data_IF_177157772528
#
_entry.id   IF_177157772528
#
_cell.length_a   1.000
_cell.length_b   1.000
_cell.length_c   1.000
_cell.angle_alpha   90.00
_cell.angle_beta   90.00
_cell.angle_gamma   90.00
#
_symmetry.space_group_name_H-M   'P 1'
#
loop_
_entity.id
_entity.type
_entity.pdbx_description
1 polymer ?
#
# COMPACT_ATOMS: atom_id res chain seq x y z
N UNK A 1 98.62 -1.41 66.47
CA UNK A 1 97.23 -0.16 66.61
C UNK A 1 97.46 0.77 65.05
N UNK A 2 97.02 0.21 64.67
CA UNK A 2 96.55 1.02 63.11
C UNK A 2 95.11 1.13 63.08
N UNK A 3 94.35 2.78 63.01
CA UNK A 3 93.14 2.94 62.91
C UNK A 3 93.21 3.50 61.53
N UNK A 4 92.33 3.45 60.40
CA UNK A 4 92.15 3.82 59.01
C UNK A 4 90.31 4.08 58.95
N UNK A 5 90.22 5.49 58.90
CA UNK A 5 88.56 5.56 58.33
C UNK A 5 88.75 5.83 56.74
N UNK A 6 88.14 4.68 56.45
CA UNK A 6 87.54 5.20 54.77
C UNK A 6 85.93 5.36 55.12
N UNK A 7 85.87 6.80 54.55
CA UNK A 7 84.39 7.00 54.54
C UNK A 7 84.46 7.41 52.98
N UNK A 8 83.85 6.39 51.97
CA UNK A 8 83.42 6.75 50.47
C UNK A 8 82.07 6.93 50.14
N UNK A 9 82.12 7.97 50.27
CA UNK A 9 80.45 8.57 49.66
C UNK A 9 79.88 8.24 48.21
N UNK A 10 79.32 7.45 48.19
CA UNK A 10 78.71 6.88 46.92
C UNK A 10 77.90 8.01 46.13
N UNK A 11 78.79 8.48 45.09
CA UNK A 11 78.20 9.54 43.74
C UNK A 11 76.69 8.73 43.03
N UNK A 12 75.39 9.00 44.05
CA UNK A 12 74.51 8.49 43.08
C UNK A 12 74.71 9.53 41.53
N UNK A 13 74.72 8.46 40.72
CA UNK A 13 75.13 9.24 39.33
C UNK A 13 73.22 9.36 38.97
N UNK A 14 73.45 11.05 38.43
CA UNK A 14 72.42 11.69 37.64
C UNK A 14 71.27 10.73 36.88
N UNK A 15 69.78 10.40 37.30
CA UNK A 15 68.53 9.62 36.58
C UNK A 15 69.03 10.20 35.10
N UNK A 16 68.90 11.45 35.16
CA UNK A 16 69.17 11.96 33.67
C UNK A 16 70.36 11.83 32.57
N UNK A 17 71.04 11.43 33.08
CA UNK A 17 72.35 10.59 32.51
C UNK A 17 72.36 9.14 32.05
N UNK A 18 71.98 9.04 33.23
CA UNK A 18 71.29 7.08 32.78
C UNK A 18 70.82 6.72 31.65
N UNK A 19 69.60 7.34 31.22
CA UNK A 19 68.95 7.21 30.02
C UNK A 19 68.91 7.71 28.71
N UNK A 20 68.77 6.96 27.46
CA UNK A 20 68.95 7.31 26.17
C UNK A 20 67.32 7.45 25.36
N UNK A 21 67.18 8.90 24.92
CA UNK A 21 68.23 10.31 25.24
C UNK A 21 67.80 10.56 26.77
N UNK A 22 69.17 11.37 27.21
CA UNK A 22 69.10 11.62 28.19
C UNK A 22 68.00 13.19 28.83
N UNK A 23 67.86 13.17 29.71
CA UNK A 23 67.05 14.06 30.14
C UNK A 23 67.47 15.80 29.88
N UNK A 24 67.78 16.36 29.81
CA UNK A 24 67.88 17.95 29.12
C UNK A 24 67.41 19.28 29.98
N UNK A 25 66.09 19.26 30.36
CA UNK A 25 65.12 19.96 30.87
C UNK A 25 64.82 19.42 32.09
N UNK A 26 64.45 20.32 32.68
CA UNK A 26 63.53 20.61 34.17
C UNK A 26 62.16 19.85 34.15
N UNK A 27 61.28 19.61 32.78
CA UNK A 27 60.20 19.70 32.41
C UNK A 27 60.77 17.33 32.34
N UNK A 28 61.32 17.39 31.47
CA UNK A 28 62.00 16.14 31.18
C UNK A 28 62.15 15.13 32.27
N UNK A 29 62.73 16.27 33.55
CA UNK A 29 63.29 15.69 34.59
C UNK A 29 61.90 14.90 35.29
N UNK A 30 61.04 16.32 35.50
CA UNK A 30 59.58 15.52 36.02
C UNK A 30 58.97 14.64 35.32
N UNK A 31 58.89 14.39 34.21
CA UNK A 31 58.34 13.33 33.10
C UNK A 31 59.01 11.88 33.01
N UNK A 32 60.49 12.41 33.46
CA UNK A 32 61.02 10.45 33.59
C UNK A 32 60.51 10.42 34.62
N UNK A 33 60.86 11.23 36.02
CA UNK A 33 60.22 10.80 37.57
C UNK A 33 58.83 10.26 37.83
N UNK A 34 57.94 10.89 36.92
CA UNK A 34 56.54 10.10 36.82
C UNK A 34 56.40 8.94 36.00
N UNK A 35 57.41 8.94 34.64
CA UNK A 35 57.62 7.39 33.72
C UNK A 35 58.01 6.45 34.90
N UNK A 36 58.85 6.88 35.98
CA UNK A 36 59.44 5.95 36.88
C UNK A 36 58.38 5.51 37.66
N UNK A 37 57.71 6.82 38.26
CA UNK A 37 56.24 6.24 38.90
C UNK A 37 55.26 5.33 38.48
N UNK A 38 54.77 5.54 37.36
CA UNK A 38 54.16 4.83 36.70
C UNK A 38 55.02 3.06 36.10
N UNK A 39 55.85 3.26 35.66
CA UNK A 39 56.85 1.50 35.68
C UNK A 39 56.56 1.26 36.97
N UNK A 40 57.01 1.86 38.05
CA UNK A 40 56.85 1.02 39.11
C UNK A 40 55.34 0.67 39.73
N UNK A 41 54.39 0.90 39.42
CA UNK A 41 52.66 0.99 39.32
C UNK A 41 52.69 -0.80 38.51
N UNK A 42 53.03 -0.40 37.27
CA UNK A 42 53.32 -1.65 36.11
C UNK A 42 53.81 -2.80 36.93
N UNK A 43 54.93 -3.09 37.50
CA UNK A 43 56.06 -3.67 37.56
C UNK A 43 55.25 -3.92 39.02
N UNK A 44 54.42 -4.99 39.10
CA UNK A 44 54.08 -5.88 40.13
C UNK A 44 54.83 -6.17 41.03
N UNK A 45 55.78 -6.98 40.70
CA UNK A 45 57.32 -7.97 41.95
C UNK A 45 58.40 -7.11 41.91
N UNK A 46 58.28 -5.80 41.35
CA UNK A 46 59.55 -4.65 41.68
C UNK A 46 61.20 -5.58 41.14
N UNK A 47 61.65 -6.43 40.17
CA UNK A 47 61.59 -6.93 39.20
C UNK A 47 62.87 -6.37 38.25
N UNK A 48 62.31 -5.03 38.00
CA UNK A 48 62.54 -4.07 36.59
C UNK A 48 62.60 -4.19 35.64
N UNK A 49 61.66 -5.16 35.37
CA UNK A 49 60.95 -4.93 34.44
C UNK A 49 59.40 -5.60 33.75
N UNK A 50 58.95 -5.07 33.16
CA UNK A 50 57.25 -4.95 33.51
C UNK A 50 56.96 -6.30 32.25
N UNK A 51 56.81 -7.39 32.71
CA UNK A 51 56.39 -8.31 32.04
C UNK A 51 54.93 -8.52 31.36
N UNK A 52 54.81 -9.27 30.17
CA UNK A 52 53.31 -9.59 29.62
C UNK A 52 52.23 -9.68 30.28
N UNK A 53 52.23 -10.31 31.10
CA UNK A 53 51.34 -10.54 32.15
C UNK A 53 50.63 -9.63 32.90
N UNK A 54 51.86 -8.75 33.40
CA UNK A 54 51.49 -7.82 34.78
C UNK A 54 50.81 -6.32 34.05
N UNK A 55 51.12 -6.52 32.38
CA UNK A 55 51.11 -5.46 31.95
C UNK A 55 49.58 -5.33 31.32
N UNK A 56 49.05 -6.67 31.52
CA UNK A 56 47.61 -7.13 30.61
C UNK A 56 46.65 -7.01 32.14
N UNK A 57 47.48 -7.51 33.06
CA UNK A 57 46.59 -7.22 34.56
C UNK A 57 46.21 -6.17 34.51
N UNK A 58 47.64 -5.21 34.79
CA UNK A 58 47.19 -3.25 35.46
C UNK A 58 46.19 -3.17 33.85
N UNK A 59 46.21 -3.78 32.93
CA UNK A 59 44.90 -2.80 31.85
C UNK A 59 43.93 -3.10 32.00
N UNK A 60 43.54 -4.29 32.58
CA UNK A 60 42.10 -4.78 32.47
C UNK A 60 41.54 -4.25 34.17
N UNK A 61 42.03 -4.55 35.05
CA UNK A 61 42.22 -4.07 36.96
C UNK A 61 42.24 -3.07 36.74
N UNK A 62 43.27 -1.60 36.48
CA UNK A 62 43.42 -0.23 37.00
C UNK A 62 43.08 0.05 35.63
N UNK A 63 43.18 0.07 34.00
CA UNK A 63 42.41 0.91 33.19
C UNK A 63 41.27 0.39 32.99
N UNK A 64 40.70 -0.56 33.30
CA UNK A 64 39.56 -1.02 33.08
C UNK A 64 38.55 -0.96 31.66
N UNK A 65 39.73 -1.40 30.27
CA UNK A 65 40.08 -1.61 29.15
C UNK A 65 39.36 -2.78 28.66
N UNK A 66 38.85 -3.58 28.55
CA UNK A 66 38.57 -5.04 27.51
C UNK A 66 39.28 -5.11 26.20
N UNK A 67 40.38 -3.91 26.15
CA UNK A 67 40.95 -3.80 24.72
C UNK A 67 41.99 -5.04 24.48
N UNK A 68 42.22 -5.87 24.51
CA UNK A 68 43.08 -7.12 24.22
C UNK A 68 44.47 -6.32 23.28
N UNK A 69 43.87 -5.78 22.15
CA UNK A 69 45.23 -5.14 21.29
C UNK A 69 45.87 -4.46 21.68
N UNK A 70 45.88 -3.70 22.91
CA UNK A 70 46.39 -2.97 23.50
C UNK A 70 48.19 -3.27 23.99
N UNK A 71 48.10 -4.60 24.84
CA UNK A 71 49.40 -4.87 24.98
C UNK A 71 50.52 -5.05 23.91
N UNK A 72 50.14 -5.40 23.18
CA UNK A 72 51.00 -6.05 21.94
C UNK A 72 51.21 -5.15 21.28
N UNK A 73 50.92 -3.44 21.84
CA UNK A 73 51.63 -2.09 21.04
C UNK A 73 52.46 -1.22 22.19
N UNK A 74 52.61 -1.95 23.22
CA UNK A 74 53.41 -1.96 24.66
C UNK A 74 54.03 -2.69 24.23
N UNK A 75 53.91 -4.17 24.04
CA UNK A 75 55.31 -5.24 24.81
C UNK A 75 55.61 -5.78 22.80
N UNK A 76 55.19 -4.58 21.53
CA UNK A 76 56.00 -5.22 20.16
C UNK A 76 56.44 -6.82 20.28
N UNK A 77 57.88 -6.69 20.04
CA UNK A 77 58.68 -8.09 20.07
C UNK A 77 59.56 -8.32 21.69
N UNK A 78 59.51 -7.21 21.96
CA UNK A 78 60.52 -7.63 23.85
C UNK A 78 59.39 -7.58 24.62
N UNK A 79 59.60 -8.93 25.20
CA UNK A 79 58.80 -9.43 26.56
C UNK A 79 59.31 -9.03 27.88
N UNK A 80 59.89 -8.18 27.70
CA UNK A 80 60.21 -7.10 29.26
C UNK A 80 60.60 -5.74 28.88
N UNK A 81 60.06 -4.95 29.70
CA UNK A 81 59.74 -3.61 29.15
C UNK A 81 60.81 -3.01 30.39
N UNK A 82 61.60 -2.21 30.75
CA UNK A 82 62.65 -1.43 31.99
C UNK A 82 62.31 0.05 31.46
N UNK A 83 62.77 0.68 32.41
CA UNK A 83 62.43 2.38 32.70
C UNK A 83 62.70 3.30 31.46
N UNK A 84 63.98 2.76 31.41
CA UNK A 84 64.97 2.88 30.29
C UNK A 84 63.82 2.97 28.57
N UNK A 85 63.41 1.66 28.55
CA UNK A 85 62.84 1.45 27.11
C UNK A 85 61.23 2.13 27.08
N UNK A 86 60.94 2.17 28.35
CA UNK A 86 59.50 3.07 28.46
C UNK A 86 59.86 4.43 28.16
N UNK A 87 60.84 5.28 28.98
CA UNK A 87 61.25 6.56 28.47
C UNK A 87 61.93 6.79 26.23
N UNK A 88 62.29 6.03 26.07
CA UNK A 88 62.77 5.57 24.85
C UNK A 88 61.13 5.76 24.19
N UNK A 89 60.75 5.07 24.45
CA UNK A 89 59.23 4.61 24.07
C UNK A 89 58.33 6.28 23.72
N UNK A 90 58.51 6.88 24.85
CA UNK A 90 57.79 8.21 25.56
C UNK A 90 58.39 9.26 24.50
N UNK A 91 59.48 9.33 24.39
CA UNK A 91 60.42 10.09 23.79
C UNK A 91 60.32 10.27 21.98
N UNK A 92 59.96 8.63 21.22
CA UNK A 92 59.51 8.38 19.96
C UNK A 92 58.20 8.96 19.82
N UNK A 93 57.11 8.92 20.77
CA UNK A 93 55.95 8.55 20.79
C UNK A 93 55.52 9.84 20.13
N UNK A 94 53.98 10.40 19.39
CA UNK A 94 53.83 11.09 18.72
C UNK A 94 53.23 12.11 19.98
N UNK A 95 52.69 11.68 20.67
CA UNK A 95 51.85 12.50 22.10
C UNK A 95 52.83 13.19 22.72
N UNK A 96 54.51 13.18 22.69
CA UNK A 96 55.69 13.62 23.55
C UNK A 96 55.67 14.88 22.88
N UNK A 97 55.43 14.71 21.24
CA UNK A 97 55.82 15.94 20.44
C UNK A 97 54.07 16.90 20.37
N UNK A 98 53.11 16.26 21.30
CA UNK A 98 51.82 17.28 21.22
C UNK A 98 52.05 18.92 21.33
N UNK A 99 51.69 19.60 20.40
CA UNK A 99 51.53 21.22 21.06
C UNK A 99 50.60 21.63 21.86
N UNK A 100 50.20 22.77 22.85
CA UNK A 100 49.57 23.48 23.39
C UNK A 100 47.88 22.55 22.87
N UNK A 101 47.82 23.25 21.79
CA UNK A 101 46.42 23.03 20.88
C UNK A 101 46.25 21.61 20.73
N UNK A 102 47.26 20.72 20.81
CA UNK A 102 46.91 19.26 20.32
C UNK A 102 46.11 19.14 21.80
N UNK A 103 47.12 19.34 22.56
CA UNK A 103 46.74 18.66 23.98
C UNK A 103 45.30 19.36 25.02
N UNK A 104 44.82 20.29 24.73
CA UNK A 104 43.48 21.20 24.69
C UNK A 104 42.56 20.59 23.54
N UNK A 105 42.97 19.71 22.31
CA UNK A 105 41.92 19.20 21.79
C UNK A 105 41.52 17.91 22.36
N UNK A 106 42.89 17.45 22.40
CA UNK A 106 42.95 15.64 22.94
C UNK A 106 41.80 15.79 24.54
N UNK A 107 42.05 16.88 25.51
CA UNK A 107 41.00 17.03 26.62
C UNK A 107 39.79 17.48 25.95
N UNK A 108 39.41 17.75 24.82
CA UNK A 108 38.25 18.47 24.24
C UNK A 108 37.51 16.36 23.45
N UNK A 109 38.03 16.16 22.98
CA UNK A 109 37.57 14.98 22.17
C UNK A 109 37.68 13.72 22.78
N UNK A 110 38.61 13.50 23.50
CA UNK A 110 38.97 12.18 24.16
C UNK A 110 38.94 11.91 25.60
N UNK A 111 38.84 13.03 26.42
CA UNK A 111 38.68 13.08 28.17
C UNK A 111 37.24 13.72 27.93
N UNK A 112 36.74 14.30 27.08
CA UNK A 112 35.22 15.17 27.37
C UNK A 112 35.06 16.12 28.80
N UNK A 113 36.64 16.69 28.71
CA UNK A 113 36.54 17.68 29.91
C UNK A 113 36.57 19.44 29.50
N UNK A 114 36.03 19.75 28.70
CA UNK A 114 36.22 20.99 27.97
C UNK A 114 36.29 22.42 28.68
N UNK A 115 36.14 21.84 29.93
CA UNK A 115 35.67 22.75 31.22
C UNK A 115 37.17 23.32 32.01
N UNK A 116 38.07 22.67 31.73
CA UNK A 116 39.35 22.69 31.94
C UNK A 116 40.51 23.04 30.96
N UNK A 117 40.06 23.55 29.56
CA UNK A 117 40.59 23.96 28.70
C UNK A 117 41.12 25.40 28.62
N UNK A 118 40.66 26.40 29.83
CA UNK A 118 41.13 27.56 29.76
C UNK A 118 43.09 27.34 31.45
N UNK A 119 42.66 26.06 31.95
CA UNK A 119 43.61 25.99 32.73
C UNK A 119 44.73 25.65 32.22
N UNK A 120 44.53 24.17 31.05
CA UNK A 120 45.71 24.07 30.32
C UNK A 120 45.79 25.13 29.44
N UNK A 121 45.23 26.15 28.93
CA UNK A 121 46.00 26.85 28.33
C UNK A 121 47.21 27.76 29.07
N UNK A 122 45.98 28.39 30.11
CA UNK A 122 46.93 29.27 31.21
C UNK A 122 48.38 28.83 31.96
N UNK A 123 48.57 27.83 32.32
CA UNK A 123 49.79 26.75 32.85
C UNK A 123 50.46 25.83 31.47
N UNK A 124 50.27 26.18 30.09
CA UNK A 124 50.68 25.69 29.12
C UNK A 124 51.15 24.15 29.13
N UNK A 125 49.51 23.63 29.41
CA UNK A 125 50.20 22.18 28.96
C UNK A 125 50.35 21.68 27.76
N UNK A 126 51.78 20.50 27.80
CA UNK A 126 51.67 20.31 26.47
C UNK A 126 52.15 18.47 26.33
N UNK A 127 52.88 18.32 25.33
CA UNK A 127 52.76 16.88 25.50
C UNK A 127 53.70 16.30 26.57
N UNK A 128 54.81 17.03 26.96
CA UNK A 128 55.81 16.47 28.02
C UNK A 128 55.37 16.48 29.00
N UNK A 129 54.55 17.38 29.32
CA UNK A 129 53.83 17.35 30.67
C UNK A 129 52.98 16.02 30.89
N UNK A 130 52.19 15.34 29.97
CA UNK A 130 51.25 14.77 29.83
C UNK A 130 52.02 13.31 31.04
N UNK A 131 53.13 13.24 30.88
CA UNK A 131 52.99 11.92 32.11
C UNK A 131 52.81 11.57 33.54
N UNK A 132 53.16 13.34 33.74
CA UNK A 132 52.69 14.02 35.26
C UNK A 132 51.54 13.61 35.59
N UNK A 133 50.47 13.82 34.61
CA UNK A 133 49.21 13.87 34.59
C UNK A 133 48.91 11.98 34.80
N UNK A 134 49.24 11.52 34.18
CA UNK A 134 49.33 9.78 33.65
C UNK A 134 49.90 9.26 35.43
N UNK A 135 50.33 9.91 36.24
CA UNK A 135 51.33 9.63 37.38
C UNK A 135 50.64 10.18 38.65
N UNK A 136 49.33 10.90 38.39
CA UNK A 136 48.47 11.40 39.30
C UNK A 136 49.25 12.38 40.30
N UNK A 137 50.33 13.31 39.80
CA UNK A 137 51.05 13.78 41.07
C UNK A 137 49.87 15.20 41.38
N UNK A 138 49.96 15.06 42.57
CA UNK A 138 48.91 15.75 43.46
C UNK A 138 49.11 17.39 43.15
N UNK A 139 50.31 17.66 43.07
CA UNK A 139 50.97 19.06 43.44
C UNK A 139 50.61 19.78 41.40
N UNK A 140 50.38 18.79 40.78
CA UNK A 140 50.32 19.24 39.13
C UNK A 140 48.99 19.61 39.01
N UNK A 141 47.92 18.49 39.53
CA UNK A 141 46.72 17.97 38.88
C UNK A 141 45.79 18.78 40.08
N UNK A 142 46.00 19.31 41.42
CA UNK A 142 45.70 20.01 42.23
C UNK A 142 45.60 21.51 42.56
N UNK A 143 46.85 21.66 42.46
CA UNK A 143 47.63 23.46 42.37
C UNK A 143 47.60 23.90 41.34
N UNK A 144 48.12 23.03 40.05
CA UNK A 144 48.53 23.56 38.63
C UNK A 144 46.80 23.97 37.73
N UNK A 145 46.41 22.31 37.87
CA UNK A 145 45.55 22.40 36.80
C UNK A 145 44.20 22.98 37.50
N UNK A 146 44.15 22.96 38.28
CA UNK A 146 43.06 22.91 39.72
C UNK A 146 41.42 22.54 39.82
N UNK A 147 41.90 21.12 39.24
CA UNK A 147 41.14 20.19 39.03
C UNK A 147 40.60 19.70 40.67
N UNK A 148 39.61 19.96 41.03
CA UNK A 148 39.14 19.53 42.18
C UNK A 148 38.14 17.92 42.49
N UNK A 149 37.71 17.88 41.38
CA UNK A 149 36.72 16.41 41.52
C UNK A 149 37.76 15.15 41.31
N UNK A 150 37.53 14.72 42.19
CA UNK A 150 37.86 13.29 41.91
C UNK A 150 37.61 12.57 40.56
N UNK A 151 36.48 12.86 39.99
CA UNK A 151 35.90 11.77 38.64
C UNK A 151 36.31 12.41 37.70
N UNK A 152 37.11 13.61 37.88
CA UNK A 152 37.78 14.00 36.58
C UNK A 152 39.14 14.36 36.66
N UNK A 153 39.53 13.59 38.03
CA UNK A 153 41.32 13.59 37.96
C UNK A 153 41.47 12.19 37.59
N UNK A 154 40.39 11.53 38.05
CA UNK A 154 40.76 9.66 37.91
C UNK A 154 40.44 9.51 36.00
N UNK A 155 39.48 10.29 35.19
CA UNK A 155 39.15 10.28 34.13
C UNK A 155 40.36 11.09 33.16
N UNK A 156 40.94 12.17 33.67
CA UNK A 156 41.92 12.67 33.15
C UNK A 156 43.28 11.62 32.89
N UNK A 157 43.42 11.27 34.29
CA UNK A 157 44.70 9.96 34.72
C UNK A 157 44.65 8.60 33.75
N UNK A 158 43.45 8.04 34.16
CA UNK A 158 43.23 6.87 32.82
C UNK A 158 43.71 7.35 31.57
N UNK A 159 43.13 8.28 30.68
CA UNK A 159 43.53 8.58 29.80
C UNK A 159 44.97 9.23 29.19
N UNK A 160 44.85 9.95 30.00
CA UNK A 160 46.82 10.24 30.20
C UNK A 160 47.55 9.14 29.98
N UNK A 161 47.53 8.12 31.38
CA UNK A 161 47.89 6.83 30.87
C UNK A 161 48.03 6.02 29.78
N UNK A 162 46.96 6.63 29.16
CA UNK A 162 46.48 5.22 27.91
C UNK A 162 46.95 6.40 26.71
N UNK A 163 47.24 7.26 26.89
CA UNK A 163 47.70 8.52 25.91
C UNK A 163 49.43 8.42 25.80
N UNK A 164 50.32 7.87 26.72
CA UNK A 164 51.43 7.94 27.42
C UNK A 164 51.92 6.71 27.05
N UNK A 165 51.26 5.55 27.45
CA UNK A 165 51.55 4.01 27.32
C UNK A 165 51.28 3.59 25.86
N UNK A 166 50.29 3.52 25.03
CA UNK A 166 49.53 3.35 23.96
C UNK A 166 50.12 4.45 22.72
N UNK A 167 50.04 6.08 23.15
CA UNK A 167 49.85 6.88 21.81
C UNK A 167 48.97 6.95 21.65
N UNK A 168 48.42 8.17 20.73
CA UNK A 168 47.32 9.31 20.91
C UNK A 168 46.14 8.10 20.33
N UNK A 169 44.93 8.55 21.68
CA UNK A 169 43.38 7.82 21.64
C UNK A 169 42.88 7.83 19.46
N UNK A 170 42.78 6.72 19.45
CA UNK A 170 42.55 6.37 17.82
C UNK A 170 41.29 7.39 17.66
N UNK A 171 41.33 8.23 17.03
CA UNK A 171 40.47 9.34 16.39
C UNK A 171 38.98 8.03 16.18
N UNK A 172 37.96 8.94 17.19
CA UNK A 172 36.75 8.06 16.05
C UNK A 172 36.74 9.19 14.56
N UNK A 173 37.37 8.46 13.72
CA UNK A 173 37.04 9.34 11.93
C UNK A 173 35.58 8.77 12.25
N UNK A 174 34.90 10.56 12.13
CA UNK A 174 33.25 10.44 11.97
C UNK A 174 33.55 10.10 10.12
N UNK A 175 33.19 8.66 9.80
CA UNK A 175 33.41 8.52 9.18
C UNK A 175 32.26 8.23 7.60
N UNK A 176 32.55 9.67 7.81
CA UNK A 176 30.58 10.04 6.20
C UNK A 176 30.24 9.24 5.59
N UNK A 177 31.43 8.27 5.19
CA UNK A 177 31.55 7.62 3.49
C UNK A 177 30.51 6.66 4.41
N UNK A 178 31.25 5.79 5.11
CA UNK A 178 30.36 4.69 6.37
C UNK A 178 28.68 4.80 6.54
N UNK A 179 27.94 6.17 7.52
CA UNK A 179 27.20 6.51 7.64
C UNK A 179 26.23 6.81 6.22
N UNK A 180 27.02 7.30 5.09
CA UNK A 180 26.53 7.75 4.11
C UNK A 180 25.99 6.46 2.89
N UNK A 181 26.91 5.34 3.41
CA UNK A 181 26.26 3.81 2.34
C UNK A 181 25.37 2.99 3.35
N UNK A 182 25.50 3.46 5.00
CA UNK A 182 24.60 3.19 5.51
C UNK A 182 23.02 3.38 5.10
N UNK A 183 22.68 4.53 5.13
CA UNK A 183 21.83 5.66 4.84
C UNK A 183 21.30 5.07 3.55
N UNK A 184 22.13 5.13 2.13
CA UNK A 184 21.81 4.43 1.07
C UNK A 184 21.52 2.61 1.30
N UNK A 185 22.29 2.05 1.95
CA UNK A 185 21.01 0.94 1.74
C UNK A 185 20.29 0.16 2.75
N UNK A 186 19.57 1.85 4.16
CA UNK A 186 18.73 1.21 4.40
C UNK A 186 17.11 2.08 3.23
N UNK A 187 17.83 2.99 2.22
CA UNK A 187 17.05 3.49 1.15
C UNK A 187 16.46 2.47 0.13
N UNK A 188 17.65 1.20 -0.28
CA UNK A 188 17.36 0.48 -0.96
C UNK A 188 16.90 -0.92 -0.05
N UNK A 189 16.92 -0.68 0.99
CA UNK A 189 16.45 -1.82 1.68
C UNK A 189 14.58 -1.66 1.42
N UNK A 190 14.21 -0.47 2.11
CA UNK A 190 13.16 0.42 2.53
C UNK A 190 12.20 0.21 0.64
N UNK A 191 13.09 0.15 -0.25
CA UNK A 191 12.35 0.63 -1.26
C UNK A 191 12.29 -0.98 -2.09
N UNK A 192 13.42 -1.89 -1.56
CA UNK A 192 12.89 -3.12 -1.90
C UNK A 192 11.50 -3.72 -1.33
N UNK A 193 11.70 -3.64 -0.23
CA UNK A 193 10.62 -3.82 0.72
C UNK A 193 9.07 -3.15 0.10
N UNK A 194 9.24 -1.85 -0.02
CA UNK A 194 8.21 -1.37 -0.68
C UNK A 194 7.62 -1.45 -2.23
N UNK A 195 8.65 -2.10 -2.85
CA UNK A 195 7.87 -2.20 -4.25
C UNK A 195 8.02 -3.77 -4.08
N UNK A 196 8.43 -4.74 -3.32
CA UNK A 196 7.82 -6.08 -3.24
C UNK A 196 6.19 -5.98 -2.47
N UNK A 197 5.93 -5.10 -1.91
CA UNK A 197 4.78 -4.96 -0.78
C UNK A 197 3.60 -4.00 -2.06
N UNK A 198 4.25 -3.45 -2.71
CA UNK A 198 3.61 -3.44 -4.38
C UNK A 198 3.42 -4.47 -5.30
N UNK A 199 4.09 -5.29 -5.22
CA UNK A 199 4.09 -6.10 -6.18
C UNK A 199 3.55 -7.19 -5.97
N UNK A 200 2.96 -7.10 -4.14
CA UNK A 200 2.51 -8.72 -3.65
C UNK A 200 0.88 -8.12 -4.02
N UNK A 201 0.58 -6.90 -3.41
CA UNK A 201 -0.90 -6.01 -3.83
C UNK A 201 -1.39 -6.10 -5.58
N UNK A 202 -0.22 -6.10 -6.54
CA UNK A 202 -1.01 -6.68 -7.84
C UNK A 202 -1.08 -7.75 -8.27
N UNK A 203 -0.14 -8.47 -7.37
CA UNK A 203 -0.30 -9.97 -7.44
C UNK A 203 -1.39 -10.39 -6.62
N UNK A 204 -2.01 -10.33 -6.20
CA UNK A 204 -3.08 -10.47 -5.74
C UNK A 204 -4.66 -10.51 -6.61
N UNK A 205 -4.03 -8.97 -7.23
CA UNK A 205 -5.39 -8.67 -8.44
C UNK A 205 -4.89 -9.29 -9.85
N UNK A 206 -4.05 -10.21 -9.95
CA UNK A 206 -3.68 -11.22 -10.99
C UNK A 206 -4.63 -12.70 -10.57
N UNK A 207 -3.99 -12.80 -9.63
CA UNK A 207 -4.20 -13.98 -8.58
C UNK A 207 -6.11 -14.16 -8.66
N UNK A 208 -6.43 -13.11 -8.64
CA UNK A 208 -7.76 -12.75 -8.41
C UNK A 208 -9.07 -13.16 -9.63
N UNK A 209 -7.85 -12.32 -10.67
CA UNK A 209 -8.33 -12.71 -12.03
C UNK A 209 -8.23 -14.06 -12.67
N UNK A 210 -7.37 -14.47 -12.22
CA UNK A 210 -6.95 -16.09 -12.89
C UNK A 210 -7.87 -16.86 -11.78
N UNK A 211 -8.18 -16.78 -10.98
CA UNK A 211 -9.55 -17.61 -10.08
C UNK A 211 -10.50 -17.34 -11.00
N UNK A 212 -10.74 -16.01 -11.07
CA UNK A 212 -12.26 -15.81 -11.77
C UNK A 212 -12.16 -16.63 -13.62
N UNK A 213 -11.01 -16.67 -13.91
CA UNK A 213 -10.99 -17.21 -15.40
C UNK A 213 -10.80 -18.58 -15.28
N UNK A 214 -10.03 -19.27 -14.28
CA UNK A 214 -10.42 -20.42 -13.90
C UNK A 214 -11.99 -21.21 -13.68
N UNK A 215 -12.54 -20.31 -12.70
CA UNK A 215 -14.09 -20.68 -11.97
C UNK A 215 -14.93 -20.19 -13.51
N UNK A 216 -14.62 -19.05 -14.25
CA UNK A 216 -15.30 -19.45 -15.73
C UNK A 216 -15.30 -20.27 -16.86
N UNK A 217 -13.84 -20.92 -16.60
CA UNK A 217 -13.58 -21.69 -17.10
C UNK A 217 -14.02 -23.76 -17.02
N UNK A 218 -14.27 -23.43 -15.60
CA UNK A 218 -14.71 -24.56 -14.79
C UNK A 218 -16.32 -24.59 -15.12
N UNK A 219 -16.94 -23.94 -14.87
CA UNK A 219 -18.27 -23.15 -15.79
C UNK A 219 -18.34 -23.85 -16.62
N UNK A 220 -17.83 -23.73 -17.87
CA UNK A 220 -18.01 -23.69 -19.06
C UNK A 220 -17.47 -25.02 -19.68
N UNK A 221 -16.48 -25.84 -18.98
CA UNK A 221 -16.39 -27.33 -18.71
C UNK A 221 -17.61 -28.13 -17.98
N UNK A 222 -18.42 -27.97 -17.25
CA UNK A 222 -19.42 -28.67 -16.36
C UNK A 222 -20.65 -27.79 -17.72
N UNK A 223 -21.01 -26.74 -18.08
CA UNK A 223 -21.73 -26.72 -19.44
C UNK A 223 -21.47 -27.74 -20.27
N UNK A 224 -20.34 -28.03 -21.18
CA UNK A 224 -20.24 -28.80 -21.97
C UNK A 224 -20.31 -30.33 -21.58
N UNK A 225 -19.95 -30.51 -20.60
CA UNK A 225 -20.65 -31.98 -19.88
C UNK A 225 -22.29 -31.83 -19.88
N UNK A 226 -22.80 -31.07 -19.92
CA UNK A 226 -23.98 -30.37 -19.52
C UNK A 226 -24.76 -30.87 -20.82
N UNK A 227 -24.33 -29.87 -21.80
CA UNK A 227 -24.78 -30.39 -23.41
C UNK A 227 -24.26 -31.85 -23.94
N UNK A 228 -23.61 -32.33 -23.16
CA UNK A 228 -22.69 -33.45 -24.06
C UNK A 228 -23.77 -34.49 -23.26
N UNK A 229 -24.46 -34.13 -21.94
CA UNK A 229 -25.40 -34.70 -21.64
C UNK A 229 -26.60 -35.19 -22.15
N UNK A 230 -27.02 -33.79 -22.37
CA UNK A 230 -28.39 -33.55 -22.84
C UNK A 230 -28.46 -33.71 -24.54
N UNK A 231 -27.55 -34.54 -25.63
CA UNK A 231 -27.06 -34.19 -25.84
C UNK A 231 -27.39 -36.10 -26.40
N UNK A 232 -26.88 -36.41 -25.41
CA UNK A 232 -27.13 -38.41 -25.14
C UNK A 232 -28.12 -38.38 -25.31
N UNK A 233 -28.68 -37.69 -24.26
CA UNK A 233 -30.28 -38.25 -23.65
C UNK A 233 -31.27 -37.43 -24.37
N UNK A 234 -30.85 -36.64 -25.41
CA UNK A 234 -32.18 -36.51 -26.64
C UNK A 234 -31.68 -37.49 -27.55
N UNK A 235 -30.21 -38.16 -27.85
CA UNK A 235 -30.16 -38.89 -28.65
C UNK A 235 -31.11 -40.43 -28.51
N UNK A 236 -30.65 -40.90 -26.79
CA UNK A 236 -31.38 -42.11 -26.59
C UNK A 236 -32.71 -41.29 -26.77
N UNK A 237 -33.10 -40.19 -26.53
CA UNK A 237 -34.82 -39.99 -26.48
C UNK A 237 -35.14 -40.42 -27.83
N UNK A 238 -34.40 -39.95 -29.16
CA UNK A 238 -34.48 -40.29 -30.32
C UNK A 238 -34.38 -41.63 -30.79
N UNK A 239 -33.59 -42.43 -30.36
CA UNK A 239 -33.73 -44.02 -30.48
C UNK A 239 -34.83 -44.72 -29.74
N UNK A 240 -35.21 -44.32 -28.74
CA UNK A 240 -36.08 -45.06 -28.02
C UNK A 240 -37.40 -44.45 -28.96
N UNK A 241 -37.74 -43.07 -29.27
CA UNK A 241 -38.88 -42.82 -30.10
C UNK A 241 -38.85 -43.24 -31.63
N UNK A 242 -37.98 -43.55 -32.11
CA UNK A 242 -36.97 -44.43 -33.78
C UNK A 242 -37.79 -45.87 -33.05
N UNK A 243 -37.75 -46.19 -32.09
CA UNK A 243 -38.12 -47.50 -32.31
C UNK A 243 -39.32 -48.15 -31.55
N UNK A 244 -40.13 -47.06 -30.96
CA UNK A 244 -41.43 -47.26 -30.45
C UNK A 244 -42.08 -46.57 -31.37
N UNK A 245 -41.49 -45.40 -32.10
CA UNK A 245 -42.16 -45.32 -33.50
C UNK A 245 -42.30 -46.30 -34.67
N UNK A 246 -41.48 -46.94 -34.95
CA UNK A 246 -41.16 -48.37 -35.92
C UNK A 246 -41.84 -49.25 -35.23
N UNK A 247 -42.04 -49.84 -34.00
CA UNK A 247 -42.90 -50.58 -33.29
C UNK A 247 -44.38 -50.58 -33.60
N UNK A 248 -45.15 -48.79 -33.27
CA UNK A 248 -45.96 -48.39 -33.42
C UNK A 248 -46.72 -48.17 -34.58
N UNK A 249 -45.79 -47.83 -35.18
CA UNK A 249 -45.87 -47.70 -36.70
C UNK A 249 -46.37 -49.19 -37.18
N UNK A 250 -45.53 -50.20 -36.91
CA UNK A 250 -45.53 -51.40 -37.52
C UNK A 250 -46.98 -52.28 -36.38
N UNK A 251 -47.57 -51.62 -35.38
CA UNK A 251 -48.47 -52.36 -34.76
C UNK A 251 -49.70 -51.33 -35.18
N UNK A 252 -49.86 -49.73 -35.73
CA UNK A 252 -50.61 -49.17 -35.93
C UNK A 252 -51.00 -50.04 -37.82
N UNK A 253 -50.11 -50.63 -38.21
CA UNK A 253 -50.34 -51.44 -39.50
C UNK A 253 -50.65 -52.29 -39.31
N UNK A 254 -50.81 -53.47 -38.45
CA UNK A 254 -50.95 -54.49 -38.09
C UNK A 254 -52.90 -54.37 -37.75
N UNK A 255 -53.01 -53.15 -36.82
CA UNK A 255 -53.99 -52.72 -36.32
C UNK A 255 -55.28 -51.85 -37.58
N UNK A 256 -54.31 -51.88 -38.29
CA UNK A 256 -54.91 -50.66 -39.51
C UNK A 256 -55.63 -52.50 -40.45
N UNK A 257 -54.51 -52.90 -40.75
CA UNK A 257 -54.77 -54.44 -41.65
C UNK A 257 -55.77 -55.19 -40.97
N UNK A 258 -55.96 -55.45 -39.53
CA UNK A 258 -56.83 -55.88 -38.64
C UNK A 258 -58.36 -54.97 -39.06
N UNK A 259 -58.13 -54.28 -38.64
CA UNK A 259 -59.34 -53.21 -38.61
C UNK A 259 -59.92 -52.86 -40.39
N UNK A 260 -58.85 -53.14 -41.20
CA UNK A 260 -59.30 -53.11 -42.96
C UNK A 260 -59.62 -54.42 -42.72
N UNK A 261 -59.36 -55.74 -42.34
CA UNK A 261 -59.94 -56.70 -42.78
C UNK A 261 -60.88 -57.20 -42.27
N UNK A 262 -61.47 -56.77 -40.51
CA UNK A 262 -62.62 -56.47 -40.02
C UNK A 262 -64.12 -55.37 -40.70
N UNK A 263 -62.98 -54.27 -41.17
CA UNK A 263 -64.18 -53.69 -41.53
C UNK A 263 -64.49 -53.69 -43.20
N UNK A 264 -63.35 -54.40 -43.87
CA UNK A 264 -63.91 -55.28 -44.62
C UNK A 264 -65.26 -56.49 -44.42
N UNK A 265 -64.88 -57.04 -43.81
CA UNK A 265 -65.83 -57.58 -43.05
C UNK A 265 -67.16 -57.35 -42.02
N UNK A 266 -67.40 -56.29 -41.89
CA UNK A 266 -68.71 -55.62 -41.54
C UNK A 266 -68.99 -54.49 -42.37
N UNK A 267 -68.40 -54.41 -43.62
CA UNK A 267 -68.91 -53.60 -44.56
C UNK A 267 -70.28 -54.74 -45.50
N UNK A 268 -69.56 -55.82 -45.57
CA UNK A 268 -70.15 -57.53 -45.92
C UNK A 268 -71.59 -57.48 -45.19
N UNK A 269 -71.43 -57.22 -43.95
CA UNK A 269 -72.59 -57.49 -42.82
C UNK A 269 -73.47 -56.29 -42.16
N UNK A 270 -73.28 -55.01 -43.20
CA UNK A 270 -73.85 -53.41 -42.87
C UNK A 270 -74.27 -53.33 -44.27
N UNK A 271 -74.95 -54.06 -45.35
CA UNK A 271 -76.13 -54.02 -46.01
C UNK A 271 -77.34 -53.97 -45.05
N UNK A 272 -77.80 -53.03 -44.09
CA UNK A 272 -78.90 -52.61 -43.60
C UNK A 272 -78.52 -51.77 -42.32
N UNK A 273 -79.30 -50.95 -42.83
CA UNK A 273 -79.88 -49.64 -41.60
C UNK A 273 -79.29 -48.85 -40.75
N UNK A 274 -79.04 -47.77 -41.30
CA UNK A 274 -79.12 -46.15 -41.20
C UNK A 274 -79.88 -45.97 -39.43
N UNK A 275 -79.38 -45.48 -38.64
CA UNK A 275 -79.33 -44.23 -37.87
C UNK A 275 -78.54 -44.00 -36.72
N UNK A 276 -77.82 -43.20 -36.39
CA UNK A 276 -76.83 -42.20 -35.40
C UNK A 276 -76.04 -42.16 -35.71
N UNK A 277 -75.52 -42.31 -37.53
CA UNK A 277 -74.26 -41.34 -38.01
C UNK A 277 -74.25 -39.85 -37.97
N UNK A 278 -76.03 -39.55 -38.38
CA UNK A 278 -75.84 -38.26 -38.80
C UNK A 278 -76.16 -37.20 -37.23
N UNK A 279 -75.99 -38.03 -36.14
CA UNK A 279 -76.25 -36.84 -35.00
C UNK A 279 -75.06 -36.66 -34.92
N UNK A 280 -73.95 -37.50 -34.93
CA UNK A 280 -72.33 -37.18 -34.20
C UNK A 280 -71.98 -36.52 -35.46
N UNK A 281 -72.07 -36.57 -36.84
CA UNK A 281 -71.65 -35.89 -37.79
C UNK A 281 -71.99 -34.43 -37.72
N UNK A 282 -72.90 -33.82 -37.80
CA UNK A 282 -73.45 -32.61 -37.41
C UNK A 282 -72.67 -32.00 -36.14
N UNK A 283 -72.56 -32.67 -34.56
CA UNK A 283 -71.50 -32.46 -34.02
C UNK A 283 -70.15 -31.95 -34.32
N UNK A 284 -69.84 -33.26 -35.20
CA UNK A 284 -68.25 -32.58 -35.48
C UNK A 284 -68.18 -31.83 -36.52
N UNK A 285 -68.95 -31.65 -37.58
CA UNK A 285 -69.15 -30.58 -38.29
C UNK A 285 -69.32 -28.87 -37.87
N UNK A 286 -69.81 -28.79 -36.58
CA UNK A 286 -70.05 -27.55 -35.78
C UNK A 286 -68.73 -27.50 -34.72
N UNK A 287 -68.46 -28.32 -34.28
CA UNK A 287 -67.09 -28.25 -33.87
C UNK A 287 -65.62 -27.91 -34.65
N UNK A 288 -66.05 -28.27 -35.80
CA UNK A 288 -64.95 -27.93 -37.29
C UNK A 288 -65.13 -26.58 -37.56
N UNK A 289 -66.22 -26.13 -36.92
CA UNK A 289 -66.71 -24.58 -37.48
C UNK A 289 -66.67 -24.00 -36.62
N UNK A 290 -66.64 -24.22 -35.36
CA UNK A 290 -66.17 -23.82 -34.26
C UNK A 290 -64.45 -23.56 -34.11
N UNK A 291 -63.66 -24.28 -34.40
CA UNK A 291 -62.45 -24.59 -34.45
C UNK A 291 -61.73 -23.48 -35.35
N UNK A 292 -62.40 -23.52 -36.98
CA UNK A 292 -62.16 -22.35 -37.93
C UNK A 292 -62.42 -21.34 -37.53
N UNK A 293 -63.77 -20.81 -37.03
CA UNK A 293 -64.14 -19.61 -36.42
C UNK A 293 -63.35 -19.06 -35.39
N UNK A 294 -62.20 -20.06 -34.38
CA UNK A 294 -61.57 -19.64 -33.06
C UNK A 294 -60.14 -19.41 -33.85
N UNK A 295 -59.82 -19.91 -34.84
CA UNK A 295 -59.08 -20.01 -36.00
C UNK A 295 -58.48 -19.17 -36.92
N UNK A 296 -59.60 -18.02 -36.86
CA UNK A 296 -59.75 -17.29 -37.89
C UNK A 296 -60.01 -15.81 -36.99
N UNK A 297 -60.73 -15.99 -35.31
CA UNK A 297 -60.04 -15.19 -34.96
C UNK A 297 -59.42 -14.72 -34.35
N UNK A 298 -58.16 -16.02 -34.31
CA UNK A 298 -56.96 -15.66 -33.58
C UNK A 298 -56.13 -15.30 -34.65
N UNK A 299 -56.12 -15.53 -35.83
CA UNK A 299 -55.70 -14.90 -36.69
C UNK A 299 -56.00 -13.31 -37.28
N UNK A 300 -57.07 -12.92 -37.23
CA UNK A 300 -57.36 -11.49 -37.13
C UNK A 300 -56.95 -10.57 -35.68
N UNK A 301 -56.89 -11.14 -34.69
CA UNK A 301 -56.57 -11.02 -33.42
C UNK A 301 -55.01 -10.70 -34.00
N UNK A 302 -54.33 -11.90 -34.22
CA UNK A 302 -52.78 -11.83 -34.21
C UNK A 302 -52.12 -10.66 -35.22
N UNK A 303 -53.20 -10.34 -36.63
CA UNK A 303 -53.02 -9.60 -37.69
C UNK A 303 -53.21 -7.74 -37.34
N UNK A 304 -53.72 -7.95 -35.92
CA UNK A 304 -54.48 -6.62 -35.17
C UNK A 304 -53.10 -5.97 -34.40
N UNK A 305 -52.66 -7.10 -33.89
CA UNK A 305 -51.66 -6.75 -32.71
C UNK A 305 -50.07 -6.00 -33.75
N UNK A 306 -50.20 -4.89 -34.33
CA UNK A 306 -49.37 -4.02 -34.79
C UNK A 306 -49.05 -2.80 -33.60
N UNK A 307 -47.76 -3.06 -33.35
CA UNK A 307 -47.54 -1.73 -32.43
C UNK A 307 -47.48 -0.34 -32.84
N UNK A 308 -48.41 0.75 -32.73
CA UNK A 308 -48.70 2.03 -33.40
C UNK A 308 -47.50 2.63 -33.62
N UNK A 309 -47.53 3.18 -35.32
CA UNK A 309 -46.03 3.96 -35.83
C UNK A 309 -46.09 5.53 -34.34
N UNK A 310 -46.76 5.81 -34.17
CA UNK A 310 -46.93 6.99 -32.76
C UNK A 310 -46.34 6.43 -31.53
N UNK A 311 -46.04 5.15 -31.17
CA UNK A 311 -45.78 5.27 -30.31
C UNK A 311 -44.34 4.90 -30.33
N UNK A 312 -43.68 4.39 -31.50
CA UNK A 312 -42.08 4.54 -32.00
C UNK A 312 -42.00 6.06 -31.73
N UNK A 313 -42.12 7.03 -32.23
CA UNK A 313 -41.52 7.93 -32.30
C UNK A 313 -41.66 9.06 -30.75
N UNK A 314 -42.67 8.08 -30.19
CA UNK A 314 -42.92 9.01 -28.80
C UNK A 314 -41.88 8.37 -27.75
N UNK A 315 -41.63 7.15 -27.96
CA UNK A 315 -40.71 6.31 -27.25
C UNK A 315 -39.19 6.79 -27.80
N UNK A 316 -38.93 7.22 -28.90
CA UNK A 316 -37.85 7.95 -29.55
C UNK A 316 -37.39 9.17 -29.09
N UNK A 317 -38.32 10.01 -28.80
CA UNK A 317 -38.06 11.23 -28.14
C UNK A 317 -38.15 10.89 -26.50
N UNK A 318 -38.93 10.12 -26.01
CA UNK A 318 -38.46 9.54 -24.14
C UNK A 318 -37.00 9.19 -24.69
N UNK A 319 -36.66 8.22 -25.15
CA UNK A 319 -35.09 8.00 -25.13
C UNK A 319 -34.18 9.67 -25.20
N UNK A 320 -34.27 10.16 -26.30
CA UNK A 320 -33.65 11.21 -26.67
C UNK A 320 -33.85 12.17 -25.10
N UNK A 321 -34.79 12.07 -24.91
CA UNK A 321 -34.77 13.54 -23.19
C UNK A 321 -34.25 12.49 -22.09
N UNK A 322 -34.32 11.64 -21.78
CA UNK A 322 -33.57 10.69 -21.06
C UNK A 322 -32.01 10.60 -21.02
N UNK A 323 -31.49 10.44 -22.71
CA UNK A 323 -29.90 10.32 -22.68
C UNK A 323 -29.27 12.34 -22.82
N UNK A 324 -30.24 13.31 -22.80
CA UNK A 324 -30.40 14.37 -22.67
C UNK A 324 -29.67 14.88 -20.62
N UNK A 325 -30.87 14.52 -20.26
CA UNK A 325 -30.65 14.20 -18.73
C UNK A 325 -29.63 13.30 -18.25
N UNK A 326 -29.09 11.99 -18.52
CA UNK A 326 -27.58 11.39 -18.45
C UNK A 326 -26.64 12.06 -18.36
N UNK A 327 -26.52 13.08 -20.05
CA UNK A 327 -25.35 13.49 -20.10
C UNK A 327 -24.92 14.59 -19.32
N UNK A 328 -26.42 15.72 -19.07
CA UNK A 328 -25.95 16.55 -17.91
C UNK A 328 -25.67 15.62 -16.38
N UNK A 329 -26.01 15.00 -15.83
CA UNK A 329 -25.77 14.25 -14.55
C UNK A 329 -24.07 13.61 -15.01
N UNK A 330 -24.11 13.53 -15.98
CA UNK A 330 -22.58 12.44 -16.34
C UNK A 330 -21.16 13.76 -16.29
N UNK A 331 -21.48 15.19 -16.99
CA UNK A 331 -20.85 16.01 -16.87
C UNK A 331 -20.56 16.65 -15.68
N UNK A 332 -21.61 16.84 -14.98
CA UNK A 332 -21.81 17.07 -13.47
C UNK A 332 -20.63 15.98 -12.76
N UNK A 333 -21.09 15.10 -12.84
CA UNK A 333 -20.04 13.82 -11.85
C UNK A 333 -19.00 14.05 -12.46
N UNK A 334 -18.13 14.53 -13.83
CA UNK A 334 -17.12 14.39 -14.35
C UNK A 334 -16.27 16.09 -13.90
N UNK A 335 -17.05 16.83 -13.60
CA UNK A 335 -16.69 18.36 -13.06
C UNK A 335 -16.58 17.94 -11.74
N UNK A 336 -17.23 17.31 -10.58
CA UNK A 336 -17.01 17.29 -9.20
C UNK A 336 -15.76 16.20 -8.82
N UNK A 337 -15.44 15.20 -10.21
CA UNK A 337 -14.29 14.43 -9.76
C UNK A 337 -13.05 15.31 -10.32
N UNK A 338 -13.10 16.22 -11.06
CA UNK A 338 -12.03 16.78 -11.33
C UNK A 338 -11.51 18.44 -10.40
N UNK A 339 -12.57 18.77 -9.75
CA UNK A 339 -12.55 19.68 -8.77
C UNK A 339 -11.90 19.00 -7.41
N UNK A 340 -12.42 17.60 -7.21
CA UNK A 340 -12.03 16.75 -5.93
C UNK A 340 -10.36 16.55 -6.25
N UNK A 341 -10.17 16.13 -7.59
CA UNK A 341 -8.70 15.71 -8.05
C UNK A 341 -7.83 16.95 -7.51
N UNK A 342 -8.59 18.28 -8.32
CA UNK A 342 -7.82 19.51 -8.20
C UNK A 342 -7.83 20.00 -6.95
N UNK A 343 -8.57 19.83 -5.90
CA UNK A 343 -8.19 19.93 -4.64
C UNK A 343 -7.13 18.89 -3.75
N UNK A 344 -7.46 17.55 -4.15
CA UNK A 344 -6.13 16.33 -3.39
C UNK A 344 -5.07 16.88 -3.88
N UNK A 345 -4.57 17.63 -5.14
CA UNK A 345 -3.25 17.63 -5.59
C UNK A 345 -2.97 19.10 -5.19
N UNK A 346 -3.53 20.18 -4.69
CA UNK A 346 -3.34 21.13 -3.63
C UNK A 346 -2.58 20.81 -2.62
N UNK A 347 -3.04 19.62 -1.71
CA UNK A 347 -2.84 19.32 -0.78
C UNK A 347 -1.32 18.38 -1.00
N UNK A 348 -1.30 17.42 -1.66
CA UNK A 348 0.15 16.99 -2.01
C UNK A 348 0.82 17.59 -2.48
N UNK A 349 1.02 18.86 -3.27
CA UNK A 349 1.85 19.79 -3.37
C UNK A 349 2.77 20.69 -2.49
N UNK A 350 1.60 20.81 -1.25
CA UNK A 350 1.40 21.62 -0.14
C UNK A 350 2.11 20.71 0.63
N UNK A 351 2.19 19.48 0.82
CA UNK A 351 2.59 18.38 1.62
C UNK A 351 4.46 18.01 1.46
N UNK A 352 4.37 18.10 -0.05
CA UNK A 352 5.76 18.02 -0.54
C UNK A 352 6.44 19.19 -0.44
N UNK A 353 5.94 20.32 -0.14
CA UNK A 353 7.17 21.91 0.47
C UNK A 353 7.47 22.03 1.22
N UNK A 354 8.66 22.09 1.23
CA UNK A 354 10.10 21.89 2.45
C UNK A 354 9.62 22.46 3.83
N UNK A 355 8.26 23.24 3.79
CA UNK A 355 8.36 24.00 4.88
C UNK A 355 6.31 23.51 5.61
N UNK A 356 6.13 21.86 4.80
CA UNK A 356 4.49 21.84 4.79
C UNK A 356 4.09 21.03 6.02
N UNK A 357 4.98 20.14 6.63
CA UNK A 357 4.67 19.14 7.50
C UNK A 357 4.60 19.18 9.25
N UNK A 358 4.58 21.15 9.42
CA UNK A 358 4.20 20.99 10.79
C UNK A 358 2.33 22.00 10.21
N UNK A 359 2.17 21.76 9.43
CA UNK A 359 0.43 23.32 9.21
C UNK A 359 -0.22 21.61 8.70
N UNK A 360 -0.07 20.80 8.21
CA UNK A 360 -0.93 19.97 7.54
C UNK A 360 -2.15 18.83 8.48
N UNK A 361 -1.11 18.54 9.78
CA UNK A 361 -1.97 17.99 10.51
C UNK A 361 -2.90 18.28 11.33
N UNK A 362 -3.10 19.17 11.22
CA UNK A 362 -4.53 20.18 12.43
C UNK A 362 -5.69 21.04 11.31
N UNK A 363 -5.28 20.66 10.06
CA UNK A 363 -6.66 21.70 8.99
C UNK A 363 -7.25 20.35 8.42
N UNK A 364 -8.60 20.94 8.90
CA UNK A 364 -9.95 20.56 8.90
C UNK A 364 -10.40 20.44 7.29
N UNK A 365 -9.40 20.90 6.40
CA UNK A 365 -9.11 21.03 5.10
C UNK A 365 -8.93 19.46 4.76
N UNK A 366 -8.20 18.59 4.97
CA UNK A 366 -7.69 17.15 4.62
C UNK A 366 -9.57 16.57 4.35
N UNK A 367 -10.23 16.40 5.20
CA UNK A 367 -11.04 15.71 5.83
C UNK A 367 -12.42 16.10 4.97
N UNK A 368 -12.53 17.69 4.80
CA UNK A 368 -13.53 18.25 3.56
C UNK A 368 -13.14 17.90 1.79
N UNK A 369 -11.73 17.52 1.49
CA UNK A 369 -11.36 16.95 0.75
C UNK A 369 -11.45 15.58 0.19
N UNK A 370 -11.64 14.90 1.35
CA UNK A 370 -11.79 13.29 1.72
C UNK A 370 -13.55 12.83 1.16
N UNK A 371 -14.35 14.21 2.06
CA UNK A 371 -15.34 13.76 1.42
C UNK A 371 -16.08 14.23 0.50
N UNK A 372 -15.84 15.31 -0.38
CA UNK A 372 -15.29 15.96 -1.85
C UNK A 372 -14.84 14.11 -2.59
N UNK A 373 -13.94 13.45 -2.47
CA UNK A 373 -13.56 12.73 -2.88
C UNK A 373 -14.42 11.69 -2.95
N UNK A 374 -15.03 11.48 -2.22
CA UNK A 374 -16.22 10.04 -1.68
C UNK A 374 -17.60 10.15 -2.19
N UNK A 375 -17.86 12.17 -2.29
CA UNK A 375 -19.46 12.55 -3.26
C UNK A 375 -19.08 11.98 -4.50
N UNK A 376 -17.64 12.35 -5.39
CA UNK A 376 -17.68 12.34 -6.50
C UNK A 376 -17.43 10.75 -6.90
N UNK A 377 -16.49 10.13 -6.11
CA UNK A 377 -17.09 8.43 -6.37
C UNK A 377 -18.51 7.96 -6.46
N UNK A 378 -19.51 8.68 -5.51
CA UNK A 378 -20.87 8.17 -5.32
C UNK A 378 -21.42 8.62 -6.58
N UNK A 379 -21.08 9.88 -7.04
CA UNK A 379 -21.75 10.45 -8.19
C UNK A 379 -21.83 10.06 -9.24
N UNK A 380 -20.05 9.15 -9.64
CA UNK A 380 -19.80 8.63 -11.03
C UNK A 380 -20.22 6.89 -10.63
N UNK A 381 -20.18 6.45 -9.71
CA UNK A 381 -20.93 5.13 -8.90
C UNK A 381 -22.62 4.77 -10.16
N UNK A 382 -23.12 6.16 -9.70
CA UNK A 382 -24.98 6.32 -9.81
C UNK A 382 -24.70 6.80 -11.26
N UNK A 383 -23.89 7.04 -11.84
CA UNK A 383 -23.95 7.62 -13.23
C UNK A 383 -23.74 6.58 -13.94
N UNK A 384 -23.37 5.28 -13.47
CA UNK A 384 -22.99 3.89 -14.34
C UNK A 384 -23.70 3.16 -14.25
N UNK A 385 -24.02 2.85 -12.81
CA UNK A 385 -25.48 2.09 -12.43
C UNK A 385 -26.61 2.61 -13.64
N UNK A 386 -26.95 4.15 -13.86
CA UNK A 386 -27.71 4.76 -14.15
C UNK A 386 -27.50 4.02 -16.21
N UNK A 387 -26.60 4.11 -16.48
CA UNK A 387 -26.17 3.89 -17.84
C UNK A 387 -26.58 2.21 -18.13
N UNK A 388 -25.84 1.66 -16.93
CA UNK A 388 -26.52 -0.13 -17.42
C UNK A 388 -27.73 -0.21 -17.28
N UNK A 389 -28.19 0.50 -16.43
CA UNK A 389 -30.20 0.16 -16.20
C UNK A 389 -30.86 0.79 -17.67
N UNK A 390 -30.38 1.93 -18.29
CA UNK A 390 -30.99 2.98 -19.21
C UNK A 390 -30.57 1.93 -20.42
N UNK A 391 -29.56 0.97 -20.58
CA UNK A 391 -29.08 0.59 -21.81
C UNK A 391 -30.32 -0.88 -22.28
N UNK A 392 -29.79 -1.67 -20.85
CA UNK A 392 -31.01 -2.60 -20.41
C UNK A 392 -32.19 -2.27 -21.16
N UNK A 393 -33.14 -1.31 -20.32
CA UNK A 393 -33.98 -0.78 -20.20
C UNK A 393 -34.82 -0.82 -21.29
N UNK A 394 -34.05 -0.04 -22.31
CA UNK A 394 -34.40 0.53 -23.77
C UNK A 394 -34.04 -0.81 -24.72
N UNK A 395 -33.06 -1.49 -24.40
CA UNK A 395 -33.13 -2.42 -25.11
C UNK A 395 -34.33 -4.12 -25.24
N UNK A 396 -34.82 -4.27 -23.58
CA UNK A 396 -35.91 -5.15 -23.57
C UNK A 396 -36.94 -4.37 -24.23
N UNK A 397 -36.90 -2.63 -24.16
CA UNK A 397 -38.10 -1.62 -24.95
C UNK A 397 -38.17 -2.35 -26.59
N UNK A 398 -37.03 -2.27 -27.41
CA UNK A 398 -36.73 -2.47 -28.64
C UNK A 398 -37.70 -3.94 -28.67
N UNK A 399 -36.71 -4.87 -27.87
CA UNK A 399 -37.39 -6.69 -28.54
C UNK A 399 -38.52 -6.44 -27.67
N UNK A 400 -39.32 -6.12 -27.09
CA UNK A 400 -40.91 -6.48 -26.71
C UNK A 400 -41.69 -5.37 -27.73
N UNK A 401 -40.82 -3.93 -28.29
CA UNK A 401 -42.07 -3.54 -29.53
C UNK A 401 -41.58 -3.91 -30.71
N UNK A 402 -40.54 -3.99 -30.76
CA UNK A 402 -40.20 -4.95 -32.62
C UNK A 402 -39.67 -3.81 -33.43
N UNK A 403 -39.36 -2.41 -32.74
CA UNK A 403 -38.88 -1.31 -33.79
C UNK A 403 -37.12 -0.72 -33.13
N UNK A 404 -36.51 -0.07 -33.90
CA UNK A 404 -35.36 0.65 -33.57
C UNK A 404 -36.14 2.09 -32.33
N UNK A 405 -35.57 1.88 -30.92
CA UNK A 405 -35.72 3.25 -30.31
C UNK A 405 -34.67 4.14 -29.99
N UNK A 406 -33.40 3.40 -29.72
CA UNK A 406 -32.13 4.00 -29.33
C UNK A 406 -31.56 4.26 -30.94
N UNK A 407 -31.57 3.81 -32.08
CA UNK A 407 -31.27 4.54 -33.15
C UNK A 407 -31.99 5.38 -33.89
N UNK A 408 -32.50 6.68 -34.20
CA UNK A 408 -32.99 7.84 -34.27
C UNK A 408 -32.77 8.63 -34.56
N UNK A 409 -33.72 9.42 -35.49
CA UNK A 409 -33.23 10.62 -36.49
C UNK A 409 -33.05 12.07 -35.66
N UNK A 410 -32.91 11.41 -34.03
CA UNK A 410 -32.77 12.54 -32.91
C UNK A 410 -33.44 13.73 -32.71
N UNK A 411 -33.73 13.97 -31.40
CA UNK A 411 -33.83 15.30 -30.36
C UNK A 411 -34.60 15.96 -31.53
N UNK A 412 -34.32 16.98 -32.32
CA UNK A 412 -34.69 18.12 -33.23
C UNK A 412 -35.56 17.62 -34.44
N UNK A 413 -35.59 16.45 -34.72
CA UNK A 413 -35.85 16.32 -35.93
C UNK A 413 -37.59 15.27 -35.23
N UNK A 414 -37.61 14.65 -34.33
CA UNK A 414 -38.80 13.99 -33.38
C UNK A 414 -39.59 15.00 -32.77
N UNK A 415 -39.21 15.96 -32.21
CA UNK A 415 -39.74 17.19 -32.10
C UNK A 415 -40.65 18.02 -33.09
N UNK A 416 -39.78 18.43 -34.06
CA UNK A 416 -40.37 18.43 -35.09
C UNK A 416 -41.57 17.96 -35.76
N UNK A 417 -41.19 16.70 -35.72
CA UNK A 417 -42.30 15.81 -36.50
C UNK A 417 -44.01 15.60 -35.26
N UNK A 418 -43.44 15.72 -34.08
CA UNK A 418 -44.50 15.32 -33.24
C UNK A 418 -45.04 16.60 -32.66
N UNK A 419 -44.70 17.49 -32.76
CA UNK A 419 -45.27 19.03 -31.94
C UNK A 419 -45.64 19.60 -33.45
N UNK A 420 -45.12 19.26 -34.93
CA UNK A 420 -45.72 19.77 -35.83
C UNK A 420 -47.51 20.30 -36.02
N UNK A 421 -48.63 19.95 -35.55
CA UNK A 421 -50.01 19.94 -35.18
C UNK A 421 -50.42 21.08 -33.84
N UNK A 422 -49.34 21.19 -33.19
CA UNK A 422 -49.59 21.63 -31.71
C UNK A 422 -48.39 23.23 -31.43
N UNK A 423 -49.42 24.38 -32.38
CA UNK A 423 -48.53 25.09 -31.95
C UNK A 423 -48.58 26.36 -30.67
N UNK A 424 -48.97 25.52 -29.75
CA UNK A 424 -48.92 25.72 -28.29
C UNK A 424 -48.25 25.80 -27.00
N UNK A 425 -47.03 24.52 -27.08
CA UNK A 425 -46.03 24.60 -26.52
C UNK A 425 -45.07 24.41 -26.90
N UNK A 426 -44.43 25.66 -27.49
CA UNK A 426 -42.71 25.76 -27.08
C UNK A 426 -42.47 26.77 -26.33
N UNK A 427 -41.70 26.51 -25.02
CA UNK A 427 -41.22 27.04 -24.24
C UNK A 427 -39.95 26.70 -24.71
N UNK A 428 -38.49 27.50 -25.21
CA UNK A 428 -37.63 26.71 -25.08
C UNK A 428 -36.58 26.67 -23.55
N UNK A 429 -36.91 25.67 -23.05
CA UNK A 429 -35.97 25.52 -21.51
C UNK A 429 -34.55 25.84 -21.80
N UNK A 430 -34.09 26.79 -22.52
CA UNK A 430 -33.02 27.70 -22.48
C UNK A 430 -33.23 29.39 -21.45
N UNK A 431 -33.63 28.82 -20.15
CA UNK A 431 -33.51 29.47 -19.22
C UNK A 431 -34.62 29.48 -18.04
N UNK A 432 -34.45 28.39 -17.28
CA UNK A 432 -34.47 27.95 -15.90
C UNK A 432 -33.62 27.97 -14.78
N UNK A 433 -33.59 29.24 -13.81
CA UNK A 433 -32.38 29.61 -12.77
C UNK A 433 -31.95 28.23 -12.39
N UNK A 434 -30.86 27.78 -11.63
CA UNK A 434 -30.72 26.28 -11.31
C UNK A 434 -30.85 26.25 -10.17
N UNK A 435 -32.46 25.17 -9.87
CA UNK A 435 -32.34 25.08 -8.31
C UNK A 435 -31.41 24.72 -7.80
N UNK A 436 -31.40 25.34 -6.39
CA UNK A 436 -30.09 25.35 -5.00
C UNK A 436 -30.07 23.45 -5.25
N UNK A 437 -28.65 23.54 -5.19
CA UNK A 437 -27.80 22.39 -4.29
C UNK A 437 -28.42 22.17 -3.02
N UNK A 438 -28.96 21.32 -2.21
CA UNK A 438 -28.85 20.72 -0.86
C UNK A 438 -27.65 20.29 -0.40
N UNK A 439 -27.09 21.00 0.36
CA UNK A 439 -25.98 20.43 1.31
C UNK A 439 -25.96 20.73 2.38
N UNK A 440 -26.78 20.04 2.99
CA UNK A 440 -26.15 20.29 4.69
C UNK A 440 -27.02 21.19 5.62
N UNK A 441 -27.38 20.94 6.50
CA UNK A 441 -27.97 20.86 7.86
C UNK A 441 -29.52 20.33 8.60
N UNK A 442 -29.22 19.86 9.73
CA UNK A 442 -30.21 19.44 10.16
C UNK A 442 -31.27 20.27 10.60
N UNK A 443 -32.29 19.68 11.04
CA UNK A 443 -33.98 19.96 12.18
C UNK A 443 -34.88 20.68 10.69
N UNK A 444 -35.85 19.93 11.78
CA UNK A 444 -37.60 20.87 11.22
C UNK A 444 -37.99 21.40 10.50
N UNK A 445 -38.86 20.99 9.78
CA UNK A 445 -40.10 21.58 10.08
C UNK A 445 -41.18 20.76 8.98
N UNK A 446 -42.16 20.19 9.64
CA UNK A 446 -42.69 19.57 8.82
C UNK A 446 -44.02 20.43 7.49
N UNK A 447 -43.26 20.17 6.41
CA UNK A 447 -44.90 20.34 5.16
C UNK A 447 -44.40 19.38 3.75
N UNK A 448 -45.16 18.03 3.68
CA UNK A 448 -45.26 17.52 2.63
C UNK A 448 -45.96 17.90 1.51
N UNK A 449 -45.74 18.23 0.53
CA UNK A 449 -45.85 18.55 -0.79
C UNK A 449 -46.70 17.19 -1.21
N UNK A 450 -47.99 17.92 -1.79
CA UNK A 450 -49.20 16.53 -2.29
C UNK A 450 -49.20 15.70 -2.93
N UNK A 451 -48.80 14.52 -2.23
CA UNK A 451 -48.60 13.29 -3.24
C UNK A 451 -49.93 13.78 -5.01
N UNK A 452 -48.90 14.23 -5.93
CA UNK A 452 -49.98 14.20 -7.16
C UNK A 452 -50.81 12.70 -7.03
N UNK A 453 -52.21 13.15 -7.43
CA UNK A 453 -53.43 11.77 -7.52
C UNK A 453 -52.79 11.00 -8.27
N UNK A 454 -52.66 10.25 -7.96
CA UNK A 454 -51.91 8.37 -8.95
C UNK A 454 -53.71 8.80 -9.77
N UNK A 455 -53.43 9.31 -11.41
CA UNK A 455 -54.24 9.00 -12.35
C UNK A 455 -54.70 7.71 -12.52
N UNK A 456 -56.00 8.06 -11.59
CA UNK A 456 -56.87 6.80 -11.86
C UNK A 456 -57.15 6.81 -13.51
N UNK A 457 -56.74 5.61 -14.12
CA UNK A 457 -56.89 5.71 -15.43
C UNK A 457 -58.48 4.93 -15.54
N UNK A 458 -59.47 5.95 -15.08
CA UNK A 458 -60.87 5.24 -15.83
C UNK A 458 -60.47 5.18 -17.51
N UNK A 459 -60.54 3.99 -17.74
CA UNK A 459 -60.72 2.96 -18.68
C UNK A 459 -61.69 3.53 -19.62
N UNK A 460 -61.65 3.85 -20.81
CA UNK A 460 -62.83 4.21 -21.44
C UNK A 460 -63.57 2.82 -21.70
N UNK A 461 -64.63 3.03 -21.37
CA UNK A 461 -65.39 1.66 -21.79
C UNK A 461 -65.35 1.31 -23.12
N UNK A 462 -65.07 -0.05 -23.74
CA UNK A 462 -64.98 -0.56 -24.45
C UNK A 462 -66.57 -0.20 -25.42
N UNK A 463 -66.44 0.29 -26.52
CA UNK A 463 -67.79 0.38 -27.30
C UNK A 463 -69.06 -0.68 -26.92
N UNK A 464 -70.09 -0.64 -27.11
CA UNK A 464 -71.07 -1.43 -26.97
C UNK A 464 -71.33 -2.27 -28.23
N UNK A 465 -70.39 -3.17 -28.71
CA UNK A 465 -71.07 -4.05 -29.96
C UNK A 465 -70.29 -4.81 -29.15
N UNK A 466 -70.42 -6.38 -28.26
CA UNK A 466 -70.08 -7.37 -27.73
C UNK A 466 -70.94 -7.91 -26.72
N UNK A 467 -72.18 -7.65 -26.58
CA UNK A 467 -73.35 -7.75 -26.04
C UNK A 467 -74.60 -8.48 -26.53
N UNK A 468 -74.61 -8.69 -27.69
CA UNK A 468 -75.08 -9.11 -28.39
C UNK A 468 -75.30 -10.63 -29.34
N UNK A 469 -74.90 -11.65 -28.47
CA UNK A 469 -74.36 -12.98 -29.31
C UNK A 469 -74.12 -13.84 -28.25
N UNK A 470 -74.84 -14.04 -27.24
CA UNK A 470 -75.48 -15.22 -26.47
C UNK A 470 -76.85 -16.11 -26.38
#
# INVERSE_FOLDING_TARGET
YHKSPDNFVSLSADPCLTVIPPCMNEADRFSLEALRHIHKQLDDDNDGGIEVNESVEFIIEDMKQQQTNKHSNLHREDQHITVEELWRGWKISEVHNWTLEDAVQWLKESVELPQYEKNFREFKVDGNTLPRIAANEPSFMSMQLKILDQRHKQKLNLKALDAVLFGPPLRPHHHWLKDFVLMISIIIGVGGCWFAYIQNKSSRIHISQMMKDLESLQHAEQSLIELQSRLEKAQEENRTVAVEKQNLEQKMRDEINGAKREASRLRELREGAECELSRLKYAEEELVQVRMALKRAEKEMQSDWSVPEALQMWLQLTHEVELQYYNIKKQNAELQLTVAKDEAEKIKKKRNSVFGTLHVAHSSSLDEVDHKILEAKKSLSEVTACLRERLHRWQQIEKICGFPVVNNSGLPSLTASLYADHSWVVMPRMSVPPYPIAGGVDDLDEDTPPIIPQFTCKFPSLSPRLCEMF
#
